data_IF_901036825596
#
_entry.id   IF_901036825596
#
_cell.length_a   1.000
_cell.length_b   1.000
_cell.length_c   1.000
_cell.angle_alpha   90.00
_cell.angle_beta   90.00
_cell.angle_gamma   90.00
#
_symmetry.space_group_name_H-M   'P 1'
#
loop_
_entity.id
_entity.type
_entity.pdbx_description
1 polymer ?
#
# COMPACT_ATOMS: atom_id res chain seq x y z
N UNK A 1 25.98 26.13 15.08
CA UNK A 1 25.56 26.16 16.86
C UNK A 1 24.75 25.29 17.10
N UNK A 2 23.69 24.35 16.86
CA UNK A 2 22.79 23.99 16.60
C UNK A 2 22.10 23.44 17.57
N UNK A 3 22.20 24.28 18.53
CA UNK A 3 21.32 24.15 20.01
C UNK A 3 20.46 25.46 20.19
N UNK A 4 19.92 25.86 19.27
CA UNK A 4 18.92 27.01 20.17
C UNK A 4 18.28 26.88 21.18
N UNK A 5 18.59 27.98 22.21
CA UNK A 5 17.89 28.31 24.08
C UNK A 5 16.72 27.81 23.77
N UNK A 6 15.93 28.05 22.72
CA UNK A 6 14.46 28.13 22.98
C UNK A 6 13.71 27.01 22.39
N UNK A 7 14.60 25.59 21.63
CA UNK A 7 14.89 24.72 21.01
C UNK A 7 14.61 23.60 22.28
N UNK A 8 15.79 23.63 23.05
CA UNK A 8 15.85 23.33 24.27
C UNK A 8 14.81 23.79 25.17
N UNK A 9 14.00 24.58 25.57
CA UNK A 9 13.18 24.74 26.15
C UNK A 9 11.90 24.11 25.90
N UNK A 10 11.40 23.91 24.51
CA UNK A 10 10.48 23.35 23.87
C UNK A 10 10.32 21.82 24.20
N UNK A 11 11.90 21.19 23.91
CA UNK A 11 11.97 19.55 23.97
C UNK A 11 11.91 19.32 25.68
N UNK A 12 12.40 20.43 26.51
CA UNK A 12 12.20 20.27 28.18
C UNK A 12 10.80 19.67 28.46
N UNK A 13 10.26 21.22 27.54
CA UNK A 13 8.46 21.60 27.99
C UNK A 13 7.84 19.99 27.78
N UNK A 14 7.99 19.14 26.25
CA UNK A 14 7.29 18.49 25.33
C UNK A 14 8.44 17.18 26.56
N UNK A 15 8.82 17.20 26.66
CA UNK A 15 9.56 15.88 27.78
C UNK A 15 8.70 15.79 29.12
N UNK A 16 8.44 17.13 29.83
CA UNK A 16 7.52 17.13 30.66
C UNK A 16 6.13 16.49 30.83
N UNK A 17 5.57 17.24 29.64
CA UNK A 17 4.75 16.48 29.11
C UNK A 17 4.21 15.49 29.15
N UNK A 18 5.33 14.46 28.19
CA UNK A 18 4.86 12.84 28.25
C UNK A 18 5.54 12.64 29.42
N UNK A 19 6.13 13.28 30.56
CA UNK A 19 6.27 12.52 32.25
C UNK A 19 5.12 12.47 32.74
N UNK A 20 4.71 13.74 32.43
CA UNK A 20 2.99 13.75 32.90
C UNK A 20 1.85 12.73 32.64
N UNK A 21 1.57 12.05 31.26
CA UNK A 21 1.23 11.44 30.62
C UNK A 21 1.50 10.17 31.47
N UNK A 22 2.94 9.81 31.04
CA UNK A 22 3.56 8.52 31.60
C UNK A 22 3.33 8.17 33.50
N UNK A 23 2.67 9.38 34.12
CA UNK A 23 3.20 9.25 35.19
C UNK A 23 1.28 8.72 35.64
N UNK A 24 0.55 9.52 34.85
CA UNK A 24 -0.95 9.38 34.81
C UNK A 24 -1.33 8.07 34.48
N UNK A 25 -0.76 7.31 33.56
CA UNK A 25 -0.76 5.94 32.63
C UNK A 25 -0.43 5.12 34.24
N UNK A 26 0.43 5.47 34.80
CA UNK A 26 1.40 4.43 35.69
C UNK A 26 -0.22 3.69 36.96
N UNK A 27 -0.88 4.51 36.56
CA UNK A 27 -2.35 3.63 37.94
C UNK A 27 -3.13 2.95 36.86
N UNK A 28 -2.61 2.71 35.79
CA UNK A 28 -3.36 1.19 34.91
C UNK A 28 -3.81 0.36 35.96
N UNK A 29 -5.23 0.03 35.65
CA UNK A 29 -5.65 -1.24 36.54
C UNK A 29 -6.22 -2.50 35.41
N UNK A 30 -5.65 -3.16 34.73
CA UNK A 30 -5.69 -4.50 34.35
C UNK A 30 -7.39 -4.63 34.52
N UNK A 31 -8.19 -4.75 35.69
CA UNK A 31 -9.81 -4.86 35.48
C UNK A 31 -10.41 -4.26 35.19
N UNK A 32 -9.98 -2.61 34.97
CA UNK A 32 -11.17 -1.93 34.71
C UNK A 32 -11.14 -1.38 33.00
N UNK A 33 -9.69 -2.72 32.64
CA UNK A 33 -9.48 -2.01 30.75
C UNK A 33 -11.11 -3.12 30.12
N UNK A 34 -11.87 -2.06 29.82
CA UNK A 34 -12.81 -2.85 29.19
C UNK A 34 -12.84 -3.46 28.14
N UNK A 35 -11.74 -3.23 27.20
CA UNK A 35 -11.17 -3.87 25.95
C UNK A 35 -10.81 -5.10 26.30
N UNK A 36 -9.99 -5.40 27.22
CA UNK A 36 -9.21 -7.00 27.41
C UNK A 36 -10.08 -7.62 28.27
N UNK A 37 -11.20 -7.40 28.76
CA UNK A 37 -12.60 -7.68 29.69
C UNK A 37 -13.23 -8.22 28.37
N UNK A 38 -13.52 -7.32 27.12
CA UNK A 38 -14.26 -8.15 26.48
C UNK A 38 -13.89 -8.93 25.50
N UNK A 39 -12.49 -8.39 25.42
CA UNK A 39 -11.91 -9.95 24.61
C UNK A 39 -11.66 -11.52 25.26
N UNK A 40 -11.37 -11.02 26.72
CA UNK A 40 -11.24 -12.25 27.71
C UNK A 40 -13.10 -12.75 27.62
N UNK A 41 -14.27 -11.97 27.94
CA UNK A 41 -15.30 -13.15 27.45
C UNK A 41 -15.53 -13.58 25.87
N UNK A 42 -14.99 -12.94 25.49
CA UNK A 42 -15.38 -13.63 23.52
C UNK A 42 -14.57 -14.85 23.69
N UNK A 43 -13.11 -14.93 24.23
CA UNK A 43 -12.97 -16.23 24.09
C UNK A 43 -12.78 -17.45 24.90
N UNK A 44 -13.54 -16.89 26.41
CA UNK A 44 -13.87 -18.09 27.38
C UNK A 44 -15.26 -18.22 27.12
N UNK A 45 -16.56 -17.04 26.54
CA UNK A 45 -17.81 -17.24 26.99
C UNK A 45 -18.17 -17.58 26.05
N UNK A 46 -18.11 -16.98 24.67
CA UNK A 46 -18.54 -16.72 23.32
C UNK A 46 -18.06 -18.01 22.54
N UNK A 47 -17.06 -17.84 22.23
CA UNK A 47 -16.15 -18.92 21.56
C UNK A 47 -15.20 -20.05 22.36
N UNK A 48 -15.88 -20.54 23.66
CA UNK A 48 -15.40 -20.85 24.16
C UNK A 48 -14.45 -22.66 23.78
N UNK A 49 -15.09 -23.20 22.83
CA UNK A 49 -13.95 -24.10 22.07
C UNK A 49 -13.29 -23.78 21.06
N UNK A 50 -13.89 -22.77 20.29
CA UNK A 50 -13.45 -22.00 18.72
C UNK A 50 -11.76 -21.36 18.82
N UNK A 51 -11.02 -22.20 17.67
CA UNK A 51 -9.84 -21.56 17.61
C UNK A 51 -9.50 -19.81 17.31
N UNK A 52 -8.70 -18.59 18.04
CA UNK A 52 -8.81 -17.34 17.81
C UNK A 52 -7.76 -17.04 17.58
N UNK A 53 -7.59 -16.26 16.37
CA UNK A 53 -6.14 -15.51 16.26
C UNK A 53 -6.67 -13.93 16.04
N UNK A 54 -5.87 -13.37 16.98
CA UNK A 54 -6.08 -12.18 17.82
C UNK A 54 -4.60 -11.39 17.26
N UNK A 55 -5.07 -10.38 16.44
CA UNK A 55 -3.93 -9.24 15.73
C UNK A 55 -3.99 -7.84 16.55
N UNK A 56 -2.70 -7.09 16.93
CA UNK A 56 -2.36 -5.99 17.49
C UNK A 56 -0.96 -5.45 17.07
N UNK A 57 -1.43 -4.32 16.75
CA UNK A 57 0.05 -3.65 16.28
C UNK A 57 1.06 -3.62 16.82
N UNK A 58 0.70 -3.55 17.95
CA UNK A 58 2.28 -3.04 18.95
C UNK A 58 2.87 -4.71 20.23
N UNK A 59 3.69 -5.22 19.57
CA UNK A 59 4.25 -6.25 20.52
C UNK A 59 4.00 -6.27 22.19
N UNK A 60 4.41 -5.33 22.49
CA UNK A 60 4.23 -4.71 24.13
C UNK A 60 2.75 -5.09 24.39
N UNK A 61 1.61 -4.43 23.62
CA UNK A 61 0.24 -4.82 23.82
C UNK A 61 0.00 -6.52 23.66
N UNK A 62 0.53 -7.46 22.42
CA UNK A 62 0.41 -8.66 22.71
C UNK A 62 0.87 -9.44 23.32
N UNK A 63 2.55 -9.13 24.21
CA UNK A 63 2.48 -9.77 25.34
C UNK A 63 1.83 -9.81 26.64
N UNK A 64 1.32 -7.82 26.62
CA UNK A 64 0.23 -7.68 27.54
C UNK A 64 -0.86 -8.69 27.91
N UNK A 65 -2.27 -8.36 26.66
CA UNK A 65 -2.61 -9.36 26.40
C UNK A 65 -2.76 -10.74 27.19
N UNK A 66 -1.55 -11.37 26.25
CA UNK A 66 -1.00 -12.84 26.71
C UNK A 66 -1.20 -13.09 28.08
N UNK A 67 0.01 -12.15 29.04
CA UNK A 67 0.04 -12.38 30.26
C UNK A 67 -1.30 -12.11 31.27
N UNK A 68 -2.27 -10.59 30.67
CA UNK A 68 -3.53 -10.87 31.57
C UNK A 68 -4.49 -11.97 31.28
N UNK A 69 -4.78 -12.10 30.05
CA UNK A 69 -5.50 -13.45 29.54
C UNK A 69 -5.43 -14.71 30.68
N UNK A 70 -4.08 -15.22 30.34
CA UNK A 70 -3.43 -16.30 31.17
C UNK A 70 -3.86 -16.15 32.64
N UNK A 71 -3.32 -14.98 33.24
CA UNK A 71 -3.83 -14.51 35.01
C UNK A 71 -5.58 -15.01 35.10
N UNK A 72 -6.11 -14.34 33.74
CA UNK A 72 -7.76 -14.75 33.93
C UNK A 72 -8.11 -15.71 33.80
N UNK A 73 -7.49 -16.82 33.08
CA UNK A 73 -7.06 -18.38 33.30
C UNK A 73 -8.26 -18.87 31.90
N UNK A 74 -7.88 -17.89 30.97
CA UNK A 74 -7.55 -18.05 29.56
C UNK A 74 -6.61 -19.64 29.78
N UNK A 75 -6.96 -20.72 29.00
CA UNK A 75 -6.07 -21.87 28.66
C UNK A 75 -5.93 -21.76 26.90
N UNK A 76 -4.49 -22.33 26.42
CA UNK A 76 -3.84 -22.82 25.35
C UNK A 76 -3.80 -21.86 24.70
N UNK A 77 -2.84 -20.83 25.24
CA UNK A 77 -3.31 -19.01 24.53
C UNK A 77 -1.28 -18.70 24.57
N UNK A 78 -1.11 -18.95 23.50
CA UNK A 78 0.30 -18.23 23.49
C UNK A 78 0.38 -16.58 22.46
N UNK A 79 1.44 -15.91 22.86
CA UNK A 79 1.89 -14.82 22.06
C UNK A 79 2.78 -15.00 21.04
N UNK A 80 2.79 -14.33 19.87
CA UNK A 80 4.23 -14.23 19.24
C UNK A 80 4.59 -12.67 18.34
N UNK A 81 5.37 -12.59 17.80
CA UNK A 81 5.91 -11.13 17.62
C UNK A 81 6.94 -11.44 17.06
N UNK A 82 8.05 -9.79 16.21
CA UNK A 82 8.94 -9.56 15.37
C UNK A 82 10.20 -10.57 16.43
N UNK A 83 10.06 -10.91 17.57
CA UNK A 83 11.32 -10.90 18.59
C UNK A 83 11.42 -12.32 19.18
N UNK A 84 10.19 -13.15 18.31
CA UNK A 84 10.61 -14.50 18.94
C UNK A 84 11.17 -15.63 17.52
N UNK A 85 12.15 -16.19 18.04
CA UNK A 85 13.21 -17.01 17.33
C UNK A 85 12.64 -17.83 16.16
N UNK A 86 11.31 -18.25 16.83
CA UNK A 86 10.92 -19.44 15.38
C UNK A 86 9.02 -19.31 15.71
N UNK A 87 8.75 -17.72 15.46
CA UNK A 87 7.11 -17.81 14.94
C UNK A 87 6.34 -19.00 14.48
N UNK A 88 7.23 -19.48 13.17
CA UNK A 88 6.45 -20.72 12.25
C UNK A 88 5.61 -22.03 13.21
N UNK A 89 6.73 -22.02 14.74
CA UNK A 89 6.46 -23.16 15.61
C UNK A 89 4.88 -22.76 16.10
N UNK A 90 4.76 -21.54 16.69
CA UNK A 90 3.28 -21.25 17.29
C UNK A 90 2.28 -21.26 15.70
N UNK A 91 2.58 -21.01 14.60
CA UNK A 91 1.97 -21.26 13.73
C UNK A 91 1.22 -22.74 13.71
N UNK A 92 2.41 -23.31 13.51
CA UNK A 92 1.86 -25.23 13.67
C UNK A 92 1.32 -25.33 14.79
N UNK A 93 1.24 -25.14 15.79
CA UNK A 93 0.69 -25.56 17.22
C UNK A 93 -0.83 -24.54 17.26
N UNK A 94 -1.28 -23.83 16.54
CA UNK A 94 -2.31 -22.88 16.28
C UNK A 94 -3.32 -23.61 15.19
N UNK A 95 -2.27 -23.89 14.50
CA UNK A 95 -3.08 -24.83 12.73
C UNK A 95 -2.19 -25.89 12.74
N UNK A 96 -2.52 -27.05 13.28
CA UNK A 96 -1.61 -27.98 12.99
C UNK A 96 -1.99 -28.99 11.99
N UNK A 97 -3.35 -28.66 11.40
CA UNK A 97 -4.23 -30.03 10.17
C UNK A 97 -3.40 -29.32 9.32
N UNK A 98 -3.90 -27.60 9.09
CA UNK A 98 -3.05 -27.09 7.43
C UNK A 98 -1.42 -26.47 7.57
N UNK A 99 -1.33 -27.22 8.60
CA UNK A 99 0.50 -27.13 8.24
C UNK A 99 1.15 -28.87 8.49
N UNK A 100 0.13 -29.76 8.12
CA UNK A 100 0.68 -31.00 8.16
C UNK A 100 1.18 -31.60 9.46
N UNK A 101 0.63 -31.43 10.33
CA UNK A 101 1.48 -31.19 11.89
C UNK A 101 0.34 -32.02 13.06
N UNK A 102 -0.64 -32.95 11.91
CA UNK A 102 -1.54 -33.80 12.55
C UNK A 102 -1.39 -34.22 14.66
N UNK A 103 0.04 -34.65 14.56
CA UNK A 103 0.15 -35.45 16.00
C UNK A 103 0.23 -34.38 16.73
N UNK A 104 0.25 -33.03 16.57
CA UNK A 104 0.26 -32.32 17.59
C UNK A 104 -1.30 -31.72 17.90
N UNK A 105 -2.14 -32.17 17.27
CA UNK A 105 -3.78 -31.85 17.50
C UNK A 105 -4.10 -32.52 18.71
N UNK A 106 -4.71 -32.57 19.21
CA UNK A 106 -5.64 -32.72 20.84
C UNK A 106 -4.12 -32.96 21.87
N UNK A 107 -3.20 -32.71 21.77
CA UNK A 107 -2.09 -32.45 22.78
C UNK A 107 -2.29 -30.93 23.64
N UNK A 108 -1.26 -31.28 24.72
CA UNK A 108 -0.61 -30.05 25.25
C UNK A 108 -0.20 -28.90 24.69
N UNK A 109 0.36 -29.43 23.75
CA UNK A 109 0.87 -28.00 22.79
C UNK A 109 -0.47 -27.43 21.86
N UNK A 110 -0.99 -27.98 21.53
CA UNK A 110 -2.05 -27.26 20.43
C UNK A 110 -2.93 -25.90 21.05
N UNK A 111 -2.75 -25.02 20.46
CA UNK A 111 -2.93 -23.92 20.35
C UNK A 111 -4.77 -23.06 20.34
N UNK A 112 -5.29 -23.14 21.45
CA UNK A 112 -6.61 -22.52 21.07
C UNK A 112 -6.59 -20.71 20.83
N UNK A 113 -5.82 -20.14 21.22
CA UNK A 113 -5.69 -18.73 20.67
C UNK A 113 -4.51 -18.24 20.41
N UNK A 114 -4.58 -17.37 19.64
CA UNK A 114 -2.77 -17.32 19.11
C UNK A 114 -3.13 -15.02 18.96
N UNK A 115 -2.40 -14.91 19.91
CA UNK A 115 -2.04 -13.36 19.62
C UNK A 115 -0.93 -13.10 19.10
N UNK A 116 -0.87 -12.14 18.19
CA UNK A 116 0.09 -11.51 17.45
C UNK A 116 0.01 -10.24 16.50
N UNK A 117 1.30 -9.80 15.97
CA UNK A 117 1.88 -9.11 15.27
C UNK A 117 1.56 -9.05 13.80
N UNK A 118 1.63 -8.59 13.23
CA UNK A 118 1.33 -8.99 11.61
C UNK A 118 2.80 -9.79 11.13
N UNK A 119 3.16 -10.14 12.16
CA UNK A 119 4.39 -11.11 11.74
C UNK A 119 4.02 -12.39 11.49
N UNK A 120 2.92 -12.63 11.66
CA UNK A 120 1.93 -13.88 10.99
C UNK A 120 0.51 -13.46 9.83
N UNK A 121 0.58 -12.24 9.77
CA UNK A 121 -0.13 -11.83 8.32
C UNK A 121 0.39 -11.98 6.97
N UNK A 122 1.19 -12.79 6.84
CA UNK A 122 2.15 -13.60 6.00
C UNK A 122 2.37 -14.43 5.85
N UNK A 123 2.48 -15.13 4.51
CA UNK A 123 3.18 -16.71 4.29
C UNK A 123 3.03 -17.78 5.51
N UNK A 124 2.26 -17.69 6.49
CA UNK A 124 1.33 -18.58 7.46
C UNK A 124 0.11 -19.37 6.96
N UNK A 125 -0.04 -20.63 6.60
CA UNK A 125 -1.17 -21.29 6.93
C UNK A 125 -1.79 -21.58 8.55
N UNK A 126 -3.02 -20.53 8.21
CA UNK A 126 -4.01 -20.85 9.78
C UNK A 126 -5.27 -20.99 9.57
N UNK A 127 -5.86 -21.97 8.39
CA UNK A 127 -7.02 -22.02 8.57
C UNK A 127 -7.79 -23.29 9.10
N UNK A 128 -7.14 -23.89 10.30
CA UNK A 128 -7.72 -24.32 11.53
C UNK A 128 -8.75 -23.56 12.62
N UNK A 129 -8.13 -22.26 12.53
CA UNK A 129 -9.07 -21.32 12.50
C UNK A 129 -10.12 -20.72 12.03
N UNK A 130 -10.94 -19.76 12.17
CA UNK A 130 -12.20 -19.21 11.77
C UNK A 130 -12.45 -17.35 12.37
N UNK A 131 -11.90 -17.84 13.51
CA UNK A 131 -12.38 -16.27 14.21
C UNK A 131 -10.92 -15.28 14.07
N UNK A 132 -11.17 -13.90 13.84
CA UNK A 132 -10.13 -13.33 13.66
C UNK A 132 -10.97 -11.91 14.72
N UNK A 133 -9.41 -11.44 15.25
CA UNK A 133 -10.10 -10.45 16.49
C UNK A 133 -8.96 -9.26 16.15
N UNK A 134 -9.52 -7.95 15.61
CA UNK A 134 -8.34 -7.27 15.71
C UNK A 134 -8.61 -6.73 16.51
N UNK A 135 -7.63 -5.91 17.62
CA UNK A 135 -7.43 -6.03 18.80
C UNK A 135 -7.24 -4.05 19.13
N UNK A 136 -6.95 -3.93 17.92
CA UNK A 136 -6.73 -2.27 16.83
C UNK A 136 -6.95 -2.62 15.64
N UNK A 137 -7.70 -1.71 15.35
CA UNK A 137 -7.63 -0.94 13.68
C UNK A 137 -6.14 -0.93 12.88
N UNK A 138 -6.20 -1.58 11.96
CA UNK A 138 -5.20 -0.85 11.19
C UNK A 138 -5.60 0.18 10.20
N UNK A 139 -4.32 1.52 10.37
CA UNK A 139 -4.63 2.33 9.19
C UNK A 139 -4.71 1.94 7.83
N UNK A 140 -4.86 0.60 7.50
CA UNK A 140 -4.58 0.58 5.79
C UNK A 140 -5.64 -0.89 6.05
N UNK A 141 -6.87 -0.84 5.17
CA UNK A 141 -7.80 -1.92 5.00
C UNK A 141 -7.51 -3.24 4.91
N UNK A 142 -6.40 -2.75 3.65
CA UNK A 142 -5.67 -4.00 2.93
C UNK A 142 -5.12 -5.50 4.18
N UNK A 143 -4.68 -4.69 5.31
CA UNK A 143 -4.36 -5.09 6.68
C UNK A 143 -5.37 -6.36 7.13
N UNK A 144 -6.57 -5.35 7.31
CA UNK A 144 -7.47 -6.59 7.57
C UNK A 144 -7.80 -7.40 7.02
N UNK A 145 -7.38 -7.20 5.09
CA UNK A 145 -8.31 -8.72 4.15
C UNK A 145 -7.06 -9.59 4.21
N UNK A 146 -5.77 -9.15 4.56
CA UNK A 146 -4.81 -9.97 4.46
C UNK A 146 -4.82 -10.80 5.57
N UNK A 147 -5.27 -10.72 6.87
CA UNK A 147 -5.38 -10.73 8.14
C UNK A 147 -6.27 -12.20 7.84
N UNK A 148 -7.53 -11.79 7.33
CA UNK A 148 -8.74 -12.85 7.01
C UNK A 148 -7.75 -13.79 6.25
N UNK A 149 -7.48 -13.20 5.01
CA UNK A 149 -7.03 -14.20 3.95
C UNK A 149 -5.70 -15.21 4.39
N UNK A 150 -5.10 -15.01 5.56
CA UNK A 150 -4.75 -16.20 6.40
C UNK A 150 -5.50 -17.35 6.71
N UNK A 151 -6.82 -17.05 7.17
CA UNK A 151 -7.70 -18.34 7.27
C UNK A 151 -8.98 -18.70 6.47
N UNK A 152 -8.79 -17.64 5.48
CA UNK A 152 -9.67 -17.36 4.63
C UNK A 152 -8.98 -18.45 2.98
N UNK A 153 -8.58 -19.45 3.11
CA UNK A 153 -7.94 -20.24 2.15
C UNK A 153 -8.60 -21.59 1.47
N UNK A 154 -8.01 -22.65 0.89
CA UNK A 154 -8.39 -23.78 0.22
C UNK A 154 -7.75 -24.32 1.59
N UNK A 155 -8.88 -25.35 2.06
CA UNK A 155 -8.28 -25.97 2.79
C UNK A 155 -8.72 -25.46 4.40
N UNK A 156 -9.74 -24.36 4.50
CA UNK A 156 -10.93 -24.20 5.46
C UNK A 156 -12.31 -25.18 5.47
N UNK A 157 -12.42 -24.82 6.73
CA UNK A 157 -13.56 -25.84 6.94
C UNK A 157 -14.85 -25.21 7.85
N UNK A 158 -14.30 -24.03 8.09
CA UNK A 158 -15.99 -23.21 8.65
C UNK A 158 -16.29 -22.65 7.46
N UNK A 159 -17.49 -22.85 7.26
CA UNK A 159 -18.55 -22.09 6.45
C UNK A 159 -18.78 -20.10 6.14
N UNK A 160 -18.28 -20.27 7.66
CA UNK A 160 -18.09 -18.36 7.74
C UNK A 160 -17.14 -18.07 8.75
N UNK A 161 -16.32 -16.98 8.72
CA UNK A 161 -15.15 -16.50 9.21
C UNK A 161 -15.75 -14.90 9.63
N UNK A 162 -15.75 -15.21 11.11
CA UNK A 162 -15.86 -14.32 12.12
C UNK A 162 -14.59 -13.47 12.16
N UNK A 163 -15.06 -11.90 11.62
CA UNK A 163 -14.16 -10.76 11.71
C UNK A 163 -14.42 -10.08 12.92
N UNK A 164 -13.68 -10.10 14.18
CA UNK A 164 -14.06 -8.84 15.56
C UNK A 164 -13.42 -7.74 15.36
N UNK A 165 -13.53 -6.69 15.54
CA UNK A 165 -12.61 -5.26 15.95
C UNK A 165 -13.16 -4.36 16.83
N UNK A 166 -12.24 -4.29 17.52
CA UNK A 166 -12.39 -3.21 18.39
C UNK A 166 -12.64 -2.05 18.07
N UNK A 167 -13.74 -0.95 18.32
CA UNK A 167 -12.95 0.06 17.81
C UNK A 167 -12.49 1.61 18.36
N UNK A 168 -12.11 2.40 18.39
CA UNK A 168 -11.66 3.83 19.05
C UNK A 168 -13.12 4.19 20.06
N UNK A 169 -12.53 4.82 21.35
CA UNK A 169 -13.84 5.54 22.16
C UNK A 169 -14.25 6.51 21.48
N UNK A 170 -15.12 7.12 21.31
CA UNK A 170 -15.98 8.11 20.48
C UNK A 170 -15.06 9.66 20.44
N UNK A 171 -14.34 9.92 21.79
CA UNK A 171 -13.82 10.78 21.76
C UNK A 171 -12.57 10.90 21.43
N UNK A 172 -12.04 9.96 20.78
CA UNK A 172 -10.68 9.52 19.78
C UNK A 172 -10.89 9.58 18.66
N UNK A 173 -12.21 8.63 18.32
CA UNK A 173 -12.64 8.52 17.13
C UNK A 173 -13.00 10.47 16.04
N UNK A 174 -13.69 11.01 16.93
CA UNK A 174 -13.95 12.32 16.56
C UNK A 174 -12.73 12.89 16.31
N UNK A 175 -11.76 12.65 16.40
CA UNK A 175 -10.00 13.61 15.94
C UNK A 175 -9.53 12.40 15.13
N UNK A 176 -9.60 11.41 15.26
CA UNK A 176 -8.84 11.29 14.08
C UNK A 176 -9.74 10.19 12.99
N UNK A 177 -10.88 10.12 13.46
CA UNK A 177 -11.78 10.01 12.16
C UNK A 177 -11.51 8.21 11.18
N UNK A 178 -11.05 7.35 11.91
CA UNK A 178 -10.50 6.42 11.89
C UNK A 178 -11.84 5.08 10.93
N UNK A 179 -12.73 5.56 11.96
CA UNK A 179 -14.01 4.67 11.14
C UNK A 179 -14.27 4.95 10.10
N UNK A 180 -14.62 6.63 10.06
CA UNK A 180 -14.97 7.50 8.77
C UNK A 180 -14.34 6.90 7.44
N UNK A 181 -12.72 7.39 7.65
CA UNK A 181 -11.71 7.15 6.80
C UNK A 181 -12.12 5.03 6.33
N UNK A 182 -11.96 4.34 7.45
CA UNK A 182 -11.81 2.92 6.94
C UNK A 182 -13.52 2.89 6.36
N UNK A 183 -14.47 3.29 6.44
CA UNK A 183 -15.84 2.86 6.04
C UNK A 183 -15.71 3.76 4.59
N UNK A 184 -15.10 4.64 3.92
CA UNK A 184 -15.14 5.61 2.71
C UNK A 184 -14.42 4.01 1.83
N UNK A 185 -12.96 3.99 2.59
CA UNK A 185 -11.99 3.60 1.61
C UNK A 185 -12.39 1.69 1.36
N UNK A 186 -13.36 1.36 2.40
CA UNK A 186 -14.26 0.20 2.00
C UNK A 186 -15.23 0.31 1.56
N UNK A 187 -15.97 1.68 1.29
CA UNK A 187 -17.19 1.89 0.09
C UNK A 187 -16.15 1.93 -1.16
N UNK A 188 -15.08 2.31 -1.26
CA UNK A 188 -14.39 2.45 -2.85
C UNK A 188 -13.50 1.13 -2.94
N UNK A 189 -13.38 0.39 -2.00
CA UNK A 189 -12.91 -0.77 -2.04
C UNK A 189 -14.12 -2.13 -2.47
N UNK A 190 -15.28 -1.83 -2.05
CA UNK A 190 -16.07 -2.76 -2.19
C UNK A 190 -17.11 -2.44 -3.91
N UNK A 191 -16.78 -2.00 -4.78
CA UNK A 191 -16.49 -1.95 -5.68
C UNK A 191 -16.12 -2.50 -6.67
N UNK A 192 -14.93 -3.07 -5.71
CA UNK A 192 -13.73 -3.57 -6.55
C UNK A 192 -13.32 -4.90 -5.48
N UNK A 193 -13.92 -5.38 -4.61
CA UNK A 193 -14.27 -7.12 -4.18
C UNK A 193 -15.85 -7.42 -3.99
N UNK A 194 -15.52 -8.74 -4.58
CA UNK A 194 -17.11 -8.81 -4.57
C UNK A 194 -17.90 -9.16 -3.43
N UNK A 195 -19.21 -8.63 -3.37
CA UNK A 195 -20.61 -8.14 -3.69
C UNK A 195 -20.98 -8.79 -1.63
N UNK A 196 -19.77 -10.02 -1.51
CA UNK A 196 -20.41 -10.93 -0.39
C UNK A 196 -19.82 -10.21 1.29
N UNK A 197 -18.59 -9.65 1.44
CA UNK A 197 -18.17 -9.21 2.80
C UNK A 197 -18.76 -7.96 3.17
N UNK A 198 -19.30 -8.54 4.20
CA UNK A 198 -19.54 -7.41 5.90
C UNK A 198 -18.60 -7.25 6.57
N UNK A 199 -17.71 -6.34 6.28
CA UNK A 199 -16.54 -5.89 7.08
C UNK A 199 -17.09 -5.37 8.79
N UNK A 200 -18.53 -4.20 8.40
CA UNK A 200 -18.81 -4.09 9.96
C UNK A 200 -20.34 -4.06 10.17
N UNK A 201 -21.31 -5.20 10.96
CA UNK A 201 -22.34 -5.14 11.17
C UNK A 201 -23.18 -4.16 12.00
N UNK A 202 -23.85 -3.22 11.90
CA UNK A 202 -24.58 -1.72 12.47
C UNK A 202 -24.59 -0.90 11.54
N UNK A 203 -24.46 -0.57 10.30
CA UNK A 203 -24.81 0.64 9.79
C UNK A 203 -24.86 0.40 8.39
N UNK A 204 -26.75 -0.11 7.89
CA UNK A 204 -27.18 -0.17 6.56
C UNK A 204 -26.72 0.64 5.55
N UNK A 205 -25.19 0.49 5.04
CA UNK A 205 -25.24 1.67 3.53
C UNK A 205 -25.76 0.59 2.21
N UNK A 206 -27.08 0.43 2.69
CA UNK A 206 -27.35 0.40 1.12
C UNK A 206 -26.74 0.53 0.01
N UNK A 207 -25.87 -0.59 -0.61
CA UNK A 207 -25.29 -0.18 -1.79
C UNK A 207 -26.19 -0.11 -3.14
N UNK A 208 -27.65 0.52 -3.07
CA UNK A 208 -28.34 0.97 -4.16
C UNK A 208 -28.59 2.33 -4.95
N UNK A 209 -28.29 3.46 -3.78
CA UNK A 209 -28.17 4.67 -4.13
C UNK A 209 -26.76 5.29 -4.69
N UNK A 210 -25.70 5.05 -4.87
CA UNK A 210 -24.60 4.88 -5.48
C UNK A 210 -24.61 5.56 -7.08
N UNK A 211 -26.05 5.41 -7.71
CA UNK A 211 -25.73 4.88 -9.48
C UNK A 211 -25.62 6.75 -10.27
N UNK A 212 -26.11 8.15 -9.18
CA UNK A 212 -26.36 9.21 -9.41
C UNK A 212 -24.92 10.16 -9.66
N UNK A 213 -23.48 9.06 -10.56
CA UNK A 213 -22.75 10.24 -11.10
C UNK A 213 -23.35 11.63 -11.06
N UNK A 214 -22.30 12.46 -10.41
CA UNK A 214 -22.10 14.11 -10.25
C UNK A 214 -20.58 13.99 -10.36
N UNK A 215 -20.01 14.23 -11.47
CA UNK A 215 -18.59 14.97 -11.88
C UNK A 215 -18.13 15.63 -11.16
N UNK A 216 -16.93 15.82 -10.51
CA UNK A 216 -16.63 16.92 -9.80
C UNK A 216 -16.42 16.75 -8.11
N UNK A 217 -15.18 16.75 -7.80
CA UNK A 217 -14.89 16.51 -6.49
C UNK A 217 -14.40 15.30 -5.87
N UNK A 218 -13.23 15.06 -5.76
CA UNK A 218 -11.78 15.68 -4.98
C UNK A 218 -10.84 15.29 -5.52
N UNK A 219 -10.35 16.45 -5.84
CA UNK A 219 -8.72 16.42 -5.47
C UNK A 219 -8.72 16.51 -3.70
N UNK A 220 -8.12 15.25 -2.73
CA UNK A 220 -7.98 15.85 -1.58
C UNK A 220 -7.00 14.69 -1.38
N UNK A 221 -6.05 15.51 -0.87
CA UNK A 221 -4.31 14.73 -0.40
C UNK A 221 -4.74 14.38 0.68
N UNK A 222 -4.49 13.17 1.15
CA UNK A 222 -3.60 12.94 1.77
C UNK A 222 -4.38 10.98 1.78
N UNK A 223 -3.08 9.98 2.17
CA UNK A 223 -2.57 8.54 1.91
C UNK A 223 -3.37 7.85 1.07
N UNK A 224 -2.35 7.94 -0.02
CA UNK A 224 -2.31 7.05 -1.09
C UNK A 224 -1.35 5.82 -0.74
N UNK A 225 -1.86 5.06 0.19
CA UNK A 225 -0.91 3.48 -0.15
C UNK A 225 -2.15 2.32 -0.28
N UNK A 226 -2.82 2.07 -1.19
CA UNK A 226 -3.05 0.69 -2.01
C UNK A 226 -1.67 0.85 -2.18
N UNK A 227 -1.02 -0.44 -2.21
CA UNK A 227 0.26 -0.72 -2.10
C UNK A 227 -0.16 -1.67 -3.92
N UNK A 228 -0.07 -0.73 -4.96
CA UNK A 228 -0.43 -1.55 -6.23
C UNK A 228 0.67 -2.01 -6.94
N UNK A 229 2.16 -1.94 -6.13
CA UNK A 229 2.93 -2.23 -6.35
C UNK A 229 3.27 -3.83 -5.79
N UNK A 230 2.58 -4.45 -4.57
CA UNK A 230 2.28 -5.41 -3.97
C UNK A 230 1.20 -6.27 -4.66
N UNK A 231 0.45 -5.44 -5.32
CA UNK A 231 -1.05 -6.19 -5.88
C UNK A 231 -0.40 -6.64 -6.97
N UNK A 232 0.33 -5.85 -8.39
CA UNK A 232 0.88 -6.15 -9.19
C UNK A 232 1.82 -7.54 -8.90
N UNK A 233 2.71 -6.99 -7.69
CA UNK A 233 3.90 -8.12 -7.23
C UNK A 233 3.11 -9.41 -7.90
N UNK A 234 1.75 -9.83 -6.89
CA UNK A 234 1.24 -10.88 -6.05
C UNK A 234 0.61 -11.51 -8.13
N UNK A 235 0.27 -10.52 -8.51
CA UNK A 235 -0.50 -11.48 -9.87
C UNK A 235 0.92 -11.69 -10.55
N UNK A 236 2.20 -10.49 -10.95
CA UNK A 236 3.21 -11.48 -11.49
C UNK A 236 3.19 -12.90 -10.85
N UNK A 237 4.09 -13.13 -9.79
CA UNK A 237 4.02 -14.15 -8.78
C UNK A 237 3.23 -15.34 -9.17
N UNK A 238 1.72 -15.33 -8.75
CA UNK A 238 0.78 -16.26 -9.21
C UNK A 238 1.27 -16.20 -10.51
N UNK A 239 1.73 -15.79 -11.79
CA UNK A 239 1.80 -15.98 -12.96
C UNK A 239 2.58 -16.55 -13.10
N UNK A 240 4.47 -16.42 -12.48
CA UNK A 240 5.29 -17.44 -12.91
C UNK A 240 5.33 -18.33 -11.65
N UNK A 241 4.86 -18.67 -11.27
CA UNK A 241 4.10 -19.79 -10.29
C UNK A 241 4.15 -20.84 -11.19
N UNK A 242 2.80 -20.51 -11.78
CA UNK A 242 1.71 -21.30 -12.75
C UNK A 242 2.62 -21.68 -14.21
N UNK A 243 3.35 -20.78 -14.69
CA UNK A 243 3.84 -21.22 -15.61
C UNK A 243 5.49 -20.25 -15.71
N UNK A 244 6.52 -20.73 -15.24
CA UNK A 244 8.05 -20.61 -14.98
C UNK A 244 8.65 -19.58 -15.84
N UNK A 245 7.97 -20.29 -17.59
CA UNK A 245 9.04 -19.36 -18.68
C UNK A 245 8.58 -18.30 -18.63
N UNK A 246 7.39 -17.50 -18.09
CA UNK A 246 7.00 -15.75 -18.43
C UNK A 246 8.33 -15.54 -17.74
N UNK A 247 8.46 -15.65 -16.11
CA UNK A 247 9.55 -15.11 -15.81
C UNK A 247 10.98 -15.00 -16.91
N UNK A 248 10.75 -15.50 -18.16
CA UNK A 248 11.59 -14.95 -18.99
C UNK A 248 11.20 -14.34 -20.34
N UNK A 249 10.07 -14.68 -20.55
CA UNK A 249 9.38 -14.00 -21.65
C UNK A 249 8.88 -12.64 -21.49
N UNK A 250 8.47 -12.65 -20.73
CA UNK A 250 7.25 -11.57 -20.33
C UNK A 250 8.35 -9.91 -20.50
N UNK A 251 10.00 -10.40 -19.23
CA UNK A 251 10.99 -9.00 -19.22
C UNK A 251 11.80 -9.27 -20.67
N UNK A 252 11.82 -9.65 -21.42
CA UNK A 252 12.06 -10.13 -23.20
C UNK A 252 11.58 -9.15 -23.96
N UNK A 253 9.89 -8.72 -23.79
CA UNK A 253 9.18 -8.44 -24.59
C UNK A 253 9.46 -6.94 -24.99
N UNK A 254 9.18 -6.73 -26.04
CA UNK A 254 9.69 -5.32 -26.52
C UNK A 254 8.49 -4.31 -26.29
N UNK A 255 8.71 -3.30 -26.00
CA UNK A 255 7.80 -2.13 -25.79
C UNK A 255 6.63 -2.60 -27.11
N UNK A 256 5.39 -1.49 -26.86
CA UNK A 256 4.32 -1.36 -28.04
C UNK A 256 3.88 -2.80 -28.12
N UNK A 257 3.81 -3.79 -27.72
CA UNK A 257 2.77 -5.09 -27.56
C UNK A 257 1.65 -4.75 -27.45
N UNK A 258 0.91 -5.10 -27.96
CA UNK A 258 -0.90 -4.96 -27.84
C UNK A 258 -1.18 -6.53 -27.94
N UNK A 259 -2.35 -6.85 -27.32
CA UNK A 259 -3.17 -8.04 -27.28
C UNK A 259 -4.83 -6.94 -27.08
N UNK A 260 -5.62 -8.22 -26.79
CA UNK A 260 -7.29 -7.99 -26.91
C UNK A 260 -7.57 -9.16 -25.98
N UNK A 261 -8.73 -9.51 -25.11
CA UNK A 261 -9.48 -9.88 -24.02
C UNK A 261 -10.36 -9.70 -24.41
N UNK A 262 -11.35 -10.82 -23.69
CA UNK A 262 -12.93 -10.79 -24.21
C UNK A 262 -13.20 -9.68 -22.36
N UNK A 263 -14.37 -8.75 -22.69
CA UNK A 263 -14.31 -8.08 -21.55
C UNK A 263 -15.27 -8.75 -20.16
N UNK A 264 -14.70 -8.94 -18.97
CA UNK A 264 -15.45 -9.94 -18.09
C UNK A 264 -15.84 -8.59 -16.97
N UNK A 265 -15.45 -7.52 -16.89
CA UNK A 265 -15.48 -6.74 -15.84
C UNK A 265 -16.87 -5.77 -16.04
N UNK A 266 -17.35 -4.84 -16.68
CA UNK A 266 -18.63 -4.38 -16.98
C UNK A 266 -19.00 -4.25 -18.78
N UNK A 267 -19.87 -4.54 -19.08
CA UNK A 267 -20.24 -4.68 -20.36
C UNK A 267 -20.46 -3.51 -21.06
N UNK A 268 -20.95 -2.36 -20.18
CA UNK A 268 -20.65 -0.96 -20.68
C UNK A 268 -19.36 -0.02 -20.90
N UNK A 269 -18.37 -0.94 -20.56
CA UNK A 269 -16.59 -0.43 -20.60
C UNK A 269 -15.79 -1.08 -21.21
N UNK A 270 -16.36 -1.35 -22.80
CA UNK A 270 -15.49 -1.92 -23.69
C UNK A 270 -14.74 -0.67 -24.40
N UNK A 271 -13.44 -1.06 -24.45
CA UNK A 271 -12.30 0.08 -24.65
C UNK A 271 -10.83 -0.81 -25.05
N UNK A 272 -10.26 0.03 -24.81
CA UNK A 272 -8.75 0.00 -24.70
C UNK A 272 -8.39 0.66 -23.51
N UNK A 273 -7.15 0.05 -22.94
CA UNK A 273 -5.93 0.26 -21.88
C UNK A 273 -4.75 0.33 -22.27
N UNK A 274 -4.70 1.64 -22.28
CA UNK A 274 -2.39 1.85 -22.55
C UNK A 274 -1.93 1.94 -21.22
N UNK A 275 -0.89 1.77 -21.48
CA UNK A 275 0.50 1.49 -20.25
C UNK A 275 1.34 2.66 -20.83
N UNK A 276 1.65 3.42 -20.78
CA UNK A 276 2.66 4.50 -21.17
C UNK A 276 3.71 4.70 -19.86
N UNK A 277 4.42 5.05 -20.46
CA UNK A 277 5.93 5.76 -19.21
C UNK A 277 6.19 7.41 -19.89
N UNK A 278 6.14 7.92 -19.05
CA UNK A 278 6.54 9.48 -19.57
C UNK A 278 7.61 9.86 -19.39
N UNK A 279 8.13 10.99 -19.83
CA UNK A 279 9.73 11.73 -20.09
C UNK A 279 9.98 11.44 -18.79
N UNK A 280 9.52 11.97 -17.69
CA UNK A 280 9.50 11.75 -15.80
C UNK A 280 9.95 10.18 -15.80
N UNK A 281 9.92 9.72 -16.61
CA UNK A 281 9.84 7.94 -16.00
C UNK A 281 8.66 8.26 -14.81
N UNK A 282 7.52 8.75 -15.48
CA UNK A 282 6.05 8.15 -14.26
C UNK A 282 5.68 6.77 -15.47
N UNK A 283 4.83 6.05 -14.54
CA UNK A 283 3.87 5.09 -15.40
C UNK A 283 2.66 5.68 -14.87
N UNK A 284 1.96 5.43 -16.11
CA UNK A 284 0.80 6.38 -16.08
C UNK A 284 -0.46 5.05 -17.00
N UNK A 285 -1.12 4.59 -16.50
CA UNK A 285 -2.11 4.06 -17.24
C UNK A 285 -3.59 4.67 -17.09
N UNK A 286 -4.53 4.57 -18.22
CA UNK A 286 -5.36 5.26 -19.01
C UNK A 286 -6.37 4.00 -19.75
N UNK A 287 -7.77 3.93 -19.54
CA UNK A 287 -8.30 2.91 -20.29
C UNK A 287 -9.82 3.98 -20.36
N UNK A 288 -9.73 4.04 -22.08
CA UNK A 288 -10.68 4.56 -22.83
C UNK A 288 -11.51 3.81 -23.29
N UNK A 289 -12.61 4.23 -23.75
CA UNK A 289 -14.11 3.92 -24.44
C UNK A 289 -13.44 3.21 -25.73
N UNK A 290 -14.43 3.04 -26.67
CA UNK A 290 -14.22 3.00 -28.50
C UNK A 290 -14.72 4.16 -29.14
N UNK A 291 -15.06 5.34 -28.11
CA UNK A 291 -15.40 6.23 -28.64
C UNK A 291 -14.29 7.40 -28.56
N UNK A 292 -13.12 7.00 -27.54
CA UNK A 292 -11.96 7.48 -26.84
C UNK A 292 -12.12 8.67 -25.96
N UNK A 293 -13.17 8.50 -25.24
CA UNK A 293 -13.20 9.28 -23.77
C UNK A 293 -13.02 7.98 -22.70
N UNK A 294 -11.91 9.26 -21.84
CA UNK A 294 -11.77 8.64 -20.88
C UNK A 294 -12.48 7.63 -19.97
N UNK A 295 -12.68 6.39 -19.93
CA UNK A 295 -13.44 5.51 -18.90
C UNK A 295 -13.00 5.53 -17.16
N UNK A 296 -11.80 5.85 -16.83
CA UNK A 296 -10.87 6.16 -15.88
C UNK A 296 -9.00 6.02 -15.67
N UNK A 297 -8.38 6.52 -15.34
CA UNK A 297 -6.96 6.40 -14.64
C UNK A 297 -6.53 5.88 -13.33
N UNK A 298 -7.56 5.03 -12.78
CA UNK A 298 -7.92 4.22 -11.19
C UNK A 298 -6.62 2.91 -12.19
N UNK A 299 -5.39 3.17 -11.04
CA UNK A 299 -4.48 1.97 -11.63
C UNK A 299 -5.44 0.54 -11.40
N UNK A 300 -6.03 0.54 -9.86
CA UNK A 300 -6.39 -1.06 -9.29
C UNK A 300 -7.49 -1.15 -10.50
N UNK A 301 -8.60 -0.53 -10.74
CA UNK A 301 -9.97 -0.69 -11.93
C UNK A 301 -8.87 -1.39 -13.00
N UNK A 302 -7.78 -0.47 -13.85
CA UNK A 302 -7.32 -0.96 -14.52
C UNK A 302 -6.88 -2.14 -14.54
N UNK A 303 -5.96 -2.50 -13.63
CA UNK A 303 -5.35 -3.91 -13.10
C UNK A 303 -6.44 -5.14 -12.93
N UNK A 304 -7.51 -5.07 -12.31
CA UNK A 304 -8.28 -5.82 -12.55
C UNK A 304 -9.44 -6.01 -13.71
N UNK A 305 -9.74 -5.67 -14.39
CA UNK A 305 -10.05 -5.06 -16.05
C UNK A 305 -9.22 -6.24 -16.80
N UNK A 306 -7.82 -5.92 -16.49
CA UNK A 306 -6.52 -6.47 -17.35
C UNK A 306 -6.29 -8.09 -16.57
N UNK A 307 -6.39 -8.46 -15.70
CA UNK A 307 -6.16 -9.72 -15.38
C UNK A 307 -6.86 -10.72 -16.13
N UNK A 308 -6.20 -11.99 -15.86
CA UNK A 308 -6.68 -12.73 -17.04
C UNK A 308 -5.94 -14.24 -16.32
N UNK A 309 -6.77 -15.26 -16.45
CA UNK A 309 -6.26 -16.95 -16.29
C UNK A 309 -5.44 -17.37 -17.69
N UNK A 310 -4.67 -18.51 -17.35
CA UNK A 310 -3.88 -19.22 -18.41
C UNK A 310 -4.70 -19.37 -19.50
N UNK A 311 -6.39 -19.99 -19.28
CA UNK A 311 -7.35 -20.58 -20.37
C UNK A 311 -7.75 -19.46 -21.36
N UNK A 312 -7.24 -17.96 -20.84
CA UNK A 312 -8.04 -16.81 -21.52
C UNK A 312 -7.57 -16.64 -23.06
N UNK A 313 -8.20 -16.75 -24.08
CA UNK A 313 -8.17 -17.16 -25.21
C UNK A 313 -7.87 -15.29 -26.21
N UNK A 314 -6.89 -15.49 -26.74
CA UNK A 314 -6.49 -13.54 -27.26
C UNK A 314 -8.17 -13.76 -27.93
N UNK A 315 -8.69 -12.52 -28.30
CA UNK A 315 -9.06 -11.85 -29.21
C UNK A 315 -8.81 -11.32 -30.70
N UNK A 316 -9.29 -10.97 -31.44
CA UNK A 316 -8.54 -10.29 -32.63
C UNK A 316 -9.46 -8.46 -31.71
N UNK A 317 -7.88 -8.01 -32.29
CA UNK A 317 -7.64 -6.48 -32.41
C UNK A 317 -9.24 -5.49 -32.47
N UNK A 318 -9.44 -4.80 -31.42
CA UNK A 318 -10.44 -3.67 -32.11
C UNK A 318 -10.37 -2.89 -33.36
N UNK A 319 -11.61 -3.10 -34.57
CA UNK A 319 -10.99 -2.30 -35.38
C UNK A 319 -10.23 -0.92 -34.84
N UNK A 320 -10.48 0.04 -33.86
CA UNK A 320 -10.17 1.19 -33.64
C UNK A 320 -8.80 1.27 -32.50
N UNK A 321 -8.41 0.11 -32.67
CA UNK A 321 -7.95 0.44 -31.45
C UNK A 321 -6.35 1.36 -31.09
N UNK A 322 -5.53 1.32 -31.90
CA UNK A 322 -4.29 2.23 -32.25
C UNK A 322 -4.88 3.69 -32.69
N UNK A 323 -6.05 3.86 -32.61
CA UNK A 323 -6.63 5.45 -32.56
C UNK A 323 -6.86 5.67 -31.41
N UNK A 324 -7.28 4.64 -31.01
CA UNK A 324 -7.88 4.98 -29.27
C UNK A 324 -6.65 5.23 -28.64
N UNK A 325 -5.64 4.17 -28.44
CA UNK A 325 -4.15 4.26 -28.11
C UNK A 325 -3.33 5.74 -28.25
N UNK A 326 -3.92 6.46 -29.24
CA UNK A 326 -3.30 7.65 -29.64
C UNK A 326 -4.12 8.60 -29.00
N UNK A 327 -5.16 8.57 -29.08
CA UNK A 327 -5.60 9.16 -28.01
C UNK A 327 -5.90 9.58 -26.92
N UNK A 328 -5.66 8.11 -25.92
CA UNK A 328 -5.21 8.21 -24.74
C UNK A 328 -3.39 8.72 -24.49
N UNK A 329 -2.58 8.61 -25.48
CA UNK A 329 -1.23 9.10 -25.45
C UNK A 329 -1.78 11.05 -25.48
N UNK A 330 -2.47 11.35 -26.47
CA UNK A 330 -2.74 12.76 -26.85
C UNK A 330 -3.36 13.44 -25.22
N UNK A 331 -4.19 12.14 -25.05
CA UNK A 331 -4.83 13.48 -23.68
C UNK A 331 -3.14 13.32 -22.33
N UNK A 332 -3.00 12.56 -21.88
CA UNK A 332 -2.01 11.93 -21.21
C UNK A 332 -0.73 13.28 -21.45
N UNK A 333 -0.12 13.29 -22.92
CA UNK A 333 0.90 14.12 -22.96
C UNK A 333 0.04 15.55 -22.80
N UNK A 334 -0.91 16.22 -22.77
CA UNK A 334 -1.51 17.40 -22.89
C UNK A 334 -2.06 17.54 -21.02
N UNK A 335 -2.42 16.86 -20.51
CA UNK A 335 -2.61 16.42 -19.00
C UNK A 335 -1.17 16.67 -17.91
N UNK A 336 -0.32 16.33 -18.38
CA UNK A 336 1.30 16.74 -18.07
C UNK A 336 1.67 18.01 -18.14
N UNK A 337 1.37 18.84 -19.22
CA UNK A 337 1.63 20.22 -19.50
C UNK A 337 1.00 20.87 -18.82
N UNK A 338 -0.20 20.66 -18.12
CA UNK A 338 -1.58 21.09 -17.56
C UNK A 338 -1.09 21.00 -15.92
N UNK A 339 -0.55 20.40 -15.68
CA UNK A 339 -0.24 19.71 -14.17
C UNK A 339 0.63 20.51 -13.63
N UNK A 340 1.99 21.13 -14.44
CA UNK A 340 1.97 22.23 -13.60
C UNK A 340 3.18 22.56 -12.37
N UNK A 341 3.74 21.00 -12.17
CA UNK A 341 5.01 21.18 -11.52
C UNK A 341 6.00 20.95 -12.22
N UNK A 342 7.12 21.41 -12.48
CA UNK A 342 8.15 21.26 -13.10
C UNK A 342 9.09 20.47 -12.13
N UNK A 343 8.71 19.63 -11.43
CA UNK A 343 9.56 19.03 -10.44
C UNK A 343 8.79 17.36 -10.26
N UNK A 344 7.79 17.30 -11.09
CA UNK A 344 6.87 15.95 -11.33
C UNK A 344 6.29 15.47 -9.55
N UNK A 345 5.92 14.16 -9.76
CA UNK A 345 5.16 13.64 -8.18
C UNK A 345 6.20 14.06 -7.18
N UNK A 346 5.47 14.66 -5.66
CA UNK A 346 6.30 14.43 -4.57
C UNK A 346 7.13 13.44 -4.47
N UNK A 347 7.19 11.92 -4.49
CA UNK A 347 7.89 10.72 -4.28
C UNK A 347 9.27 10.42 -5.26
N UNK A 348 8.94 11.69 -6.46
CA UNK A 348 10.04 11.47 -7.43
C UNK A 348 11.39 11.86 -7.10
N UNK A 349 12.25 11.38 -7.48
CA UNK A 349 13.90 11.60 -7.66
C UNK A 349 13.99 13.41 -7.24
N UNK A 350 13.32 13.88 -8.35
CA UNK A 350 13.70 14.90 -9.11
C UNK A 350 13.05 15.99 -7.65
N UNK A 351 11.99 15.66 -7.91
CA UNK A 351 11.42 16.22 -6.59
C UNK A 351 11.98 16.69 -4.94
N UNK A 352 12.21 15.14 -4.55
CA UNK A 352 13.03 14.99 -3.45
C UNK A 352 14.47 15.35 -3.34
N UNK A 353 15.49 15.50 -4.33
CA UNK A 353 16.44 16.72 -4.17
C UNK A 353 16.26 17.55 -4.36
N UNK A 354 15.55 18.31 -5.11
CA UNK A 354 15.14 19.72 -5.50
C UNK A 354 14.45 20.03 -3.79
N UNK A 355 13.71 19.68 -2.91
CA UNK A 355 12.75 20.29 -1.86
C UNK A 355 14.02 20.00 -0.57
N UNK A 356 14.99 19.28 -0.88
CA UNK A 356 16.04 18.93 0.25
C UNK A 356 16.98 19.81 0.20
N UNK A 357 17.47 20.02 -1.03
CA UNK A 357 18.39 21.06 -1.35
C UNK A 357 18.00 22.70 -1.60
N UNK A 358 16.57 23.12 -1.60
CA UNK A 358 15.89 23.95 -1.16
C UNK A 358 15.53 24.41 -0.17
N UNK A 359 15.39 23.64 0.80
CA UNK A 359 15.48 23.73 2.26
C UNK A 359 16.98 23.91 3.04
N UNK A 360 17.93 23.29 2.51
CA UNK A 360 19.44 23.19 2.64
C UNK A 360 19.87 24.53 2.51
N UNK A 361 19.86 25.12 1.25
CA UNK A 361 20.52 26.16 1.29
C UNK A 361 19.56 27.68 1.52
N UNK A 362 18.05 27.65 2.05
CA UNK A 362 16.94 28.34 2.69
C UNK A 362 18.12 28.23 4.03
N UNK A 363 18.36 27.08 4.57
CA UNK A 363 19.03 27.36 6.34
C UNK A 363 20.20 27.87 6.40
N UNK A 364 21.03 27.74 5.25
CA UNK A 364 22.46 28.15 4.86
C UNK A 364 22.92 29.54 3.88
N UNK A 365 21.61 30.37 3.71
CA UNK A 365 21.98 31.28 2.80
C UNK A 365 23.16 32.24 3.14
N UNK A 366 23.68 32.70 2.54
CA UNK A 366 25.04 33.87 2.96
C UNK A 366 26.17 33.12 3.89
N UNK A 367 26.27 31.84 3.82
CA UNK A 367 27.49 31.15 4.51
C UNK A 367 28.10 30.45 3.20
N UNK A 368 29.22 30.06 3.58
CA UNK A 368 30.32 29.41 2.53
C UNK A 368 30.07 28.24 2.55
N UNK A 369 29.16 27.71 2.84
CA UNK A 369 28.54 26.14 2.60
C UNK A 369 27.66 26.42 1.50
N UNK A 370 27.04 27.76 0.93
CA UNK A 370 26.41 27.77 -0.23
C UNK A 370 27.04 27.91 -1.40
N UNK A 371 27.44 27.67 -2.54
CA UNK A 371 28.35 28.16 -3.83
C UNK A 371 27.41 28.75 -4.51
N UNK A 372 27.65 29.74 -5.87
CA UNK A 372 26.87 29.60 -7.08
C UNK A 372 26.85 28.57 -7.66
N UNK A 373 27.65 27.89 -8.30
CA UNK A 373 27.29 27.00 -8.92
C UNK A 373 26.34 25.61 -8.54
N UNK A 374 25.98 25.20 -6.76
CA UNK A 374 25.35 24.99 -6.36
C UNK A 374 23.83 25.66 -6.65
N UNK A 375 23.94 26.72 -6.36
CA UNK A 375 22.61 27.25 -6.84
C UNK A 375 22.14 27.26 -8.13
N UNK A 376 22.94 27.20 -9.03
CA UNK A 376 22.74 27.00 -10.66
C UNK A 376 22.08 25.53 -11.45
N UNK A 377 22.75 24.23 -9.91
CA UNK A 377 22.16 22.96 -10.42
C UNK A 377 21.23 22.94 -9.40
N UNK A 378 20.65 23.66 -8.87
CA UNK A 378 19.10 23.32 -8.27
C UNK A 378 18.36 23.97 -9.60
N UNK A 379 18.38 25.35 -9.71
CA UNK A 379 18.05 25.69 -10.87
C UNK A 379 17.66 24.94 -11.76
N UNK A 380 18.84 23.77 -12.56
CA UNK A 380 18.55 23.28 -13.50
C UNK A 380 18.04 21.95 -13.60
N UNK A 381 18.13 21.50 -12.40
CA UNK A 381 17.14 20.32 -11.28
C UNK A 381 15.34 20.84 -11.31
N UNK A 382 15.14 22.01 -11.47
CA UNK A 382 14.18 22.85 -11.34
C UNK A 382 13.37 22.82 -12.84
N UNK A 383 14.22 23.33 -13.62
CA UNK A 383 13.92 23.83 -15.30
C UNK A 383 14.15 22.51 -16.09
N UNK A 384 14.59 21.72 -15.68
CA UNK A 384 15.61 20.53 -17.09
C UNK A 384 15.14 19.08 -16.22
N UNK A 385 14.53 18.17 -16.94
CA UNK A 385 14.05 16.83 -16.76
C UNK A 385 16.26 16.35 -16.32
N UNK A 386 16.12 15.54 -15.17
CA UNK A 386 17.45 14.69 -14.91
C UNK A 386 17.65 13.58 -15.92
N UNK A 387 18.92 13.61 -16.59
CA UNK A 387 19.64 12.31 -17.11
C UNK A 387 19.28 11.24 -16.07
N UNK A 388 18.91 9.75 -16.81
CA UNK A 388 18.76 8.34 -16.20
C UNK A 388 20.03 7.93 -15.05
N UNK A 389 21.40 7.99 -15.66
CA UNK A 389 22.49 8.00 -14.85
C UNK A 389 22.26 8.75 -13.52
N UNK A 390 22.21 10.37 -13.62
CA UNK A 390 22.21 11.55 -12.19
C UNK A 390 20.89 11.11 -11.49
N UNK A 391 19.68 10.43 -12.17
CA UNK A 391 18.47 9.88 -11.75
C UNK A 391 18.73 8.41 -10.70
N UNK A 392 19.02 7.98 -11.31
CA UNK A 392 19.70 6.35 -10.68
C UNK A 392 20.98 6.59 -9.78
N UNK A 393 21.70 7.57 -9.77
CA UNK A 393 22.61 7.64 -8.92
C UNK A 393 22.59 8.31 -7.33
N UNK A 394 21.53 9.52 -7.72
CA UNK A 394 20.79 10.39 -6.64
C UNK A 394 19.57 9.67 -6.00
N UNK A 395 19.02 8.64 -6.61
CA UNK A 395 17.90 7.65 -5.86
C UNK A 395 19.08 6.37 -4.92
N UNK A 396 20.05 6.26 -5.34
CA UNK A 396 21.04 5.63 -4.76
C UNK A 396 21.55 6.12 -3.82
N UNK A 397 22.03 7.33 -3.55
CA UNK A 397 22.59 7.91 -2.44
C UNK A 397 21.41 8.28 -1.50
N UNK A 398 20.86 8.69 -1.88
CA UNK A 398 19.29 9.11 -1.54
C UNK A 398 18.85 8.02 -0.52
N UNK A 399 18.78 6.73 -0.63
CA UNK A 399 18.50 5.54 -0.04
C UNK A 399 19.59 5.36 0.77
N UNK A 400 20.79 5.28 0.84
CA UNK A 400 22.07 5.26 1.70
C UNK A 400 22.34 6.13 2.45
N UNK A 401 21.30 7.28 2.61
CA UNK A 401 21.37 7.89 4.08
C UNK A 401 22.34 9.30 3.21
N UNK A 402 22.76 9.77 2.07
CA UNK A 402 23.68 11.11 1.93
C UNK A 402 23.41 12.12 2.82
N UNK A 403 24.26 12.89 3.21
CA UNK A 403 24.04 14.14 3.91
C UNK A 403 23.77 15.21 2.90
N UNK A 404 22.83 16.64 3.29
CA UNK A 404 22.41 17.78 2.66
C UNK A 404 23.59 18.19 1.78
N UNK A 405 24.42 18.19 2.55
CA UNK A 405 26.21 18.93 2.39
C UNK A 405 26.64 18.03 1.25
N UNK A 406 26.84 16.91 1.26
CA UNK A 406 27.12 15.74 0.03
C UNK A 406 26.04 15.49 -0.94
N UNK A 407 24.82 15.42 -0.75
CA UNK A 407 24.05 15.94 -1.81
C UNK A 407 24.21 16.91 -2.42
N UNK A 408 24.71 17.89 -1.88
CA UNK A 408 24.92 19.78 -2.99
C UNK A 408 25.95 19.10 -3.84
N UNK A 409 26.93 18.75 -2.86
CA UNK A 409 28.43 18.79 -4.29
C UNK A 409 27.69 17.61 -4.77
N UNK A 410 27.37 16.34 -5.02
CA UNK A 410 27.26 15.15 -5.55
C UNK A 410 26.27 16.01 -6.75
N UNK A 411 24.98 16.65 -6.87
CA UNK A 411 24.54 17.77 -7.51
C UNK A 411 25.60 18.29 -8.25
N UNK A 412 26.62 19.32 -7.85
CA UNK A 412 27.45 20.16 -8.61
C UNK A 412 28.07 19.43 -9.39
N UNK A 413 28.54 17.85 -9.04
CA UNK A 413 29.78 17.56 -9.57
C UNK A 413 29.43 16.66 -10.84
N UNK A 414 27.82 16.16 -10.48
CA UNK A 414 27.09 15.62 -11.90
C UNK A 414 26.80 16.36 -12.79
N UNK A 415 26.37 18.15 -12.63
CA UNK A 415 26.14 19.02 -13.46
C UNK A 415 27.92 19.33 -13.62
N UNK A 416 28.67 19.39 -13.99
CA UNK A 416 30.11 19.82 -14.00
C UNK A 416 30.55 19.01 -14.68
N UNK A 417 30.18 17.50 -14.60
CA UNK A 417 30.25 16.24 -15.50
C UNK A 417 29.44 16.32 -16.68
N UNK A 418 28.39 17.21 -17.03
CA UNK A 418 27.36 17.12 -17.80
C UNK A 418 26.33 15.73 -17.85
N UNK A 419 26.33 15.58 -16.89
CA UNK A 419 25.41 14.24 -16.33
C UNK A 419 24.14 14.19 -15.96
N UNK A 420 24.01 15.64 -15.21
CA UNK A 420 22.93 15.79 -14.28
C UNK A 420 21.25 16.16 -15.12
N UNK A 421 21.58 17.30 -15.72
CA UNK A 421 20.09 17.69 -16.40
C UNK A 421 20.68 17.34 -18.53
N UNK A 422 19.23 17.25 -18.70
CA UNK A 422 19.03 17.25 -20.45
C UNK A 422 19.14 18.37 -20.59
N UNK A 423 20.36 19.75 -21.42
CA UNK A 423 19.80 20.99 -21.35
C UNK A 423 19.95 21.32 -22.84
N UNK A 424 19.83 19.87 -23.82
CA UNK A 424 19.91 20.28 -25.27
C UNK A 424 18.30 20.23 -25.58
N UNK A 425 18.10 20.45 -26.65
CA UNK A 425 16.38 20.64 -27.23
C UNK A 425 16.38 19.44 -28.11
N UNK A 426 17.93 18.67 -28.82
CA UNK A 426 17.55 17.58 -29.49
C UNK A 426 17.83 16.45 -28.26
N UNK A 427 18.52 16.48 -27.46
CA UNK A 427 17.67 15.53 -26.28
C UNK A 427 16.52 15.44 -26.06
N UNK A 428 15.78 16.81 -25.49
CA UNK A 428 14.98 16.22 -25.51
C UNK A 428 13.80 15.71 -25.91
N UNK A 429 14.22 15.62 -27.22
CA UNK A 429 12.67 15.10 -28.28
C UNK A 429 13.61 13.41 -28.36
N UNK A 430 14.23 13.31 -27.32
CA UNK A 430 14.66 11.46 -27.30
C UNK A 430 13.90 10.90 -26.08
N UNK A 431 13.71 11.85 -24.94
CA UNK A 431 12.33 10.74 -24.48
C UNK A 431 10.83 11.24 -24.76
N UNK A 432 10.48 11.12 -25.82
CA UNK A 432 9.18 11.59 -25.78
C UNK A 432 8.42 10.09 -25.06
N UNK A 433 7.06 10.13 -24.72
CA UNK A 433 5.93 9.41 -24.09
C UNK A 433 6.52 8.18 -24.64
N UNK A 434 6.48 6.91 -23.72
CA UNK A 434 6.70 5.12 -24.79
C UNK A 434 5.44 4.96 -24.28
N UNK A 435 4.76 4.52 -25.26
CA UNK A 435 3.74 2.89 -25.17
C UNK A 435 4.86 2.12 -24.57
N UNK A 436 4.42 1.67 -23.84
CA UNK A 436 4.90 0.05 -22.93
C UNK A 436 3.96 -1.04 -23.56
N UNK A 437 3.17 -0.83 -23.47
CA UNK A 437 1.52 -1.88 -23.92
C UNK A 437 0.52 -1.11 -24.24
N UNK A 438 -0.51 -2.37 -24.56
CA UNK A 438 -2.29 -1.73 -24.82
C UNK A 438 -2.75 -3.31 -24.86
N UNK A 439 -3.83 -3.15 -24.17
CA UNK A 439 -4.58 -4.27 -24.09
C UNK A 439 -6.04 -3.69 -25.10
N UNK A 440 -6.87 -4.30 -25.56
CA UNK A 440 -8.00 -4.48 -25.90
C UNK A 440 -8.74 -4.99 -24.74
N UNK A 441 -9.89 -4.56 -24.39
CA UNK A 441 -10.92 -5.18 -23.70
C UNK A 441 -12.05 -5.34 -24.60
N UNK A 442 -12.89 -5.93 -24.94
CA UNK A 442 -13.82 -6.01 -26.06
C UNK A 442 -15.14 -7.35 -25.54
N UNK A 443 -16.04 -6.79 -25.83
CA UNK A 443 -17.35 -7.48 -25.30
C UNK A 443 -17.44 -9.20 -26.48
N UNK A 444 -17.57 -10.23 -25.55
CA UNK A 444 -17.99 -10.98 -26.04
C UNK A 444 -19.10 -10.96 -27.26
N UNK A 445 -19.20 -11.76 -28.35
CA UNK A 445 -19.90 -11.75 -29.30
C UNK A 445 -21.09 -12.53 -28.49
#
# INVERSE_FOLDING_TARGET
EFFISDMKKSLINDSRTIIKILTTAKKWNPEEDRQLNALFKLINDTHKKEKILVFTQFADTAGYLCEQLKKKGAKSIECVTGNCENPTDYAHRFSPVSNEKPEMKGTEKELRVLITTDVLSEGQNLQDGHIIVNYDLPWAIIRLIQRAGRVDRIGQKSDEILCYSFLPEDGVEEIIRLRERLSTRIKENAEVVGSDETFFDGDPVNLHDLYNEKSGIFDHEDDTEVDLASYAYQIWKNAIDSDAALAKIIPDMSNVIYATKENTFEKEKEGVIVYTRTSDDNDVLAWLDVQGKMITQSQLAILKAAECNKEAKPLYKLPDHHKIVKTAVDIISKEEVTAGSSLGKKTGVKYRVYMRLDRYFKENDGTLFVTEEMKKAVDDIFKYPLKEFARDTLNRQLKAGISDDGLAHLVVSLRDDDKLCITDNEDQVNRLLQIICSLGIRNGE
#
